data_IF_278268295959
#
_entry.id   IF_278268295959
#
_cell.length_a   1.000
_cell.length_b   1.000
_cell.length_c   1.000
_cell.angle_alpha   90.00
_cell.angle_beta   90.00
_cell.angle_gamma   90.00
#
_symmetry.space_group_name_H-M   'P 1'
#
loop_
_entity.id
_entity.type
_entity.pdbx_description
1 polymer ?
#
# COMPACT_ATOMS: atom_id res chain seq x y z
N UNK A 1 -12.80 5.69 -3.76
CA UNK A 1 -13.31 4.65 -2.46
C UNK A 1 -12.09 5.09 -1.03
N UNK A 2 -12.66 5.71 0.25
CA UNK A 2 -12.02 6.19 0.99
C UNK A 2 -11.21 5.06 2.18
N UNK A 3 -12.01 3.55 1.73
CA UNK A 3 -10.63 2.60 2.38
C UNK A 3 -9.71 2.21 1.46
N UNK A 4 -9.22 2.92 0.49
CA UNK A 4 -7.69 2.94 0.53
C UNK A 4 -6.73 3.82 1.00
N UNK A 5 -7.64 4.82 1.77
CA UNK A 5 -6.21 5.81 2.12
C UNK A 5 -6.06 5.32 3.80
N UNK A 6 -6.61 3.88 4.36
CA UNK A 6 -6.27 2.98 5.32
C UNK A 6 -4.66 2.63 5.31
N UNK A 7 -3.90 2.70 4.17
CA UNK A 7 -2.73 2.38 4.30
C UNK A 7 -1.71 2.69 5.19
N UNK A 8 -1.74 4.07 5.51
CA UNK A 8 -1.05 4.72 6.20
C UNK A 8 -1.45 4.79 8.12
N UNK A 9 -2.31 4.25 8.32
CA UNK A 9 -2.93 3.80 9.47
C UNK A 9 -2.38 2.67 9.94
N UNK A 10 -2.40 1.73 8.93
CA UNK A 10 -1.29 0.09 9.29
C UNK A 10 -0.03 0.32 9.87
N UNK A 11 0.42 1.14 8.54
CA UNK A 11 1.58 1.04 9.04
C UNK A 11 2.50 1.83 9.83
N UNK A 12 1.83 2.91 10.60
CA UNK A 12 1.56 3.65 11.67
C UNK A 12 1.51 2.94 13.04
N UNK A 13 0.49 1.59 13.14
CA UNK A 13 0.33 0.84 14.07
C UNK A 13 1.63 0.08 14.06
N UNK A 14 2.16 -0.40 12.95
CA UNK A 14 3.00 -2.10 12.79
C UNK A 14 4.15 -1.37 13.23
N UNK A 15 4.61 0.38 12.52
CA UNK A 15 5.58 0.89 13.44
C UNK A 15 5.66 1.06 14.79
N UNK A 16 4.48 1.26 15.20
CA UNK A 16 4.35 1.26 16.84
C UNK A 16 4.23 0.36 17.48
N UNK A 17 4.28 -0.25 17.34
CA UNK A 17 4.53 -1.99 17.73
C UNK A 17 6.12 -2.51 17.49
N UNK A 18 6.70 -1.57 17.01
CA UNK A 18 8.40 -1.66 16.54
C UNK A 18 8.99 -2.87 15.56
N UNK A 19 7.70 -2.96 14.85
CA UNK A 19 7.84 -4.25 13.81
C UNK A 19 9.13 -4.25 12.82
N UNK A 20 9.85 -4.98 12.50
CA UNK A 20 10.98 -5.34 11.39
C UNK A 20 10.51 -4.95 10.49
N UNK A 21 11.17 -3.57 9.02
CA UNK A 21 10.40 -3.62 8.07
C UNK A 21 10.48 -4.59 7.07
N UNK A 22 10.84 -5.82 7.36
CA UNK A 22 10.52 -6.99 6.38
C UNK A 22 9.24 -7.50 6.39
N UNK A 23 9.23 -7.40 7.97
CA UNK A 23 7.82 -8.26 8.25
C UNK A 23 6.53 -7.71 8.34
N UNK A 24 7.18 -5.83 8.85
CA UNK A 24 5.83 -4.68 8.18
C UNK A 24 5.29 -4.92 6.79
N UNK A 25 5.90 -4.86 6.01
CA UNK A 25 6.43 -4.78 4.53
C UNK A 25 5.08 -5.83 4.16
N UNK A 26 5.93 -7.43 4.37
CA UNK A 26 5.16 -8.72 4.12
C UNK A 26 3.73 -8.78 4.60
N UNK A 27 3.49 -7.71 6.32
CA UNK A 27 2.36 -8.20 6.82
C UNK A 27 1.34 -7.45 6.32
N UNK A 28 1.58 -6.35 5.65
CA UNK A 28 1.14 -5.11 4.66
C UNK A 28 0.33 -5.76 3.53
N UNK A 29 1.46 -6.33 2.68
CA UNK A 29 1.08 -6.80 1.57
C UNK A 29 -0.32 -8.23 1.75
N UNK A 30 0.05 -9.32 2.38
CA UNK A 30 -1.31 -9.72 2.95
C UNK A 30 -2.36 -9.40 3.40
N UNK A 31 -2.40 -8.39 4.29
CA UNK A 31 -3.01 -7.90 4.62
C UNK A 31 -4.52 -7.23 3.75
N UNK A 32 -3.40 -6.79 2.87
CA UNK A 32 -4.05 -5.50 1.50
C UNK A 32 -4.47 -6.67 0.83
N UNK A 33 -3.99 -7.51 0.50
CA UNK A 33 -3.87 -8.88 -0.84
C UNK A 33 -5.37 -9.02 -0.33
N UNK A 34 -5.68 -9.80 0.86
CA UNK A 34 -7.04 -10.35 1.87
C UNK A 34 -8.11 -8.96 1.31
N UNK A 35 -7.67 -8.12 2.33
CA UNK A 35 -8.82 -6.74 1.78
C UNK A 35 -9.28 -6.60 0.90
N UNK A 36 -8.15 -6.74 -0.30
CA UNK A 36 -8.68 -6.46 -1.68
C UNK A 36 -9.17 -7.69 -2.03
N UNK A 37 -9.31 -8.53 -1.66
CA UNK A 37 -9.69 -10.06 -1.99
C UNK A 37 -11.16 -9.77 -1.87
N UNK A 38 -11.73 -9.53 -0.57
CA UNK A 38 -12.58 -9.52 0.08
C UNK A 38 -13.62 -8.25 -0.60
N UNK A 39 -12.96 -7.35 -0.85
CA UNK A 39 -13.74 -5.96 -2.12
C UNK A 39 -14.02 -6.33 -3.29
N UNK A 40 -13.15 -7.48 -4.09
CA UNK A 40 -13.76 -7.99 -5.37
C UNK A 40 -15.28 -8.09 -5.89
N UNK A 41 -15.83 -8.84 -4.80
CA UNK A 41 -17.26 -9.00 -4.84
C UNK A 41 -18.29 -7.63 -5.31
N UNK A 42 -17.79 -6.78 -4.18
CA UNK A 42 -18.73 -5.64 -4.35
C UNK A 42 -18.12 -4.83 -5.39
N UNK A 43 -16.80 -4.83 -6.05
CA UNK A 43 -16.29 -4.25 -7.09
C UNK A 43 -16.99 -4.94 -8.64
N UNK A 44 -17.38 -5.70 -8.40
CA UNK A 44 -18.13 -6.26 -9.26
C UNK A 44 -19.95 -6.08 -9.41
N UNK A 45 -20.30 -6.08 -8.71
CA UNK A 45 -21.47 -5.71 -8.54
C UNK A 45 -21.72 -3.96 -8.99
N UNK A 46 -20.64 -3.76 -8.51
CA UNK A 46 -20.66 -2.03 -8.79
C UNK A 46 -20.04 -1.93 -10.19
N UNK A 47 -20.37 -2.53 -10.91
CA UNK A 47 -20.08 -2.72 -12.78
C UNK A 47 -18.59 -2.52 -12.73
N UNK A 48 -17.64 -2.35 -12.11
CA UNK A 48 -15.94 -1.79 -11.61
C UNK A 48 -15.33 -2.42 -12.54
N UNK A 49 -15.61 -3.66 -12.52
CA UNK A 49 -14.65 -5.20 -12.79
C UNK A 49 -15.79 -5.11 -14.66
N UNK A 50 -15.15 -4.80 -15.93
CA UNK A 50 -15.19 -4.97 -17.53
C UNK A 50 -14.31 -5.54 -17.99
N UNK A 51 -14.45 -6.03 -19.23
CA UNK A 51 -13.42 -6.36 -20.05
C UNK A 51 -12.03 -5.30 -19.91
N UNK A 52 -12.48 -4.36 -20.37
CA UNK A 52 -11.62 -2.71 -20.76
C UNK A 52 -10.81 -2.95 -19.64
N UNK A 53 -11.06 -2.82 -18.47
CA UNK A 53 -10.45 -2.62 -17.36
C UNK A 53 -9.67 -3.76 -17.08
N UNK A 54 -9.42 -5.01 -17.26
CA UNK A 54 -9.24 -6.50 -17.14
C UNK A 54 -8.31 -6.27 -18.05
N UNK A 55 -7.86 -5.97 -19.56
CA UNK A 55 -7.27 -5.79 -20.48
C UNK A 55 -6.24 -4.38 -19.65
N UNK A 56 -6.49 -3.47 -19.42
CA UNK A 56 -5.55 -2.57 -18.98
C UNK A 56 -5.05 -3.20 -17.71
N UNK A 57 -5.55 -3.92 -16.59
CA UNK A 57 -4.89 -4.53 -15.57
C UNK A 57 -3.71 -5.40 -16.43
N UNK A 58 -4.09 -5.95 -17.20
CA UNK A 58 -3.07 -7.02 -18.07
C UNK A 58 -1.58 -5.82 -18.67
N UNK A 59 -2.15 -4.79 -19.44
CA UNK A 59 -1.34 -4.35 -20.11
C UNK A 59 -0.26 -3.22 -19.08
N UNK A 60 -0.93 -3.33 -17.68
CA UNK A 60 -0.26 -2.58 -16.33
C UNK A 60 0.34 -3.66 -15.82
N UNK A 61 0.33 -4.70 -15.96
CA UNK A 61 0.87 -5.87 -14.88
C UNK A 61 2.94 -5.96 -15.13
N UNK A 62 3.16 -5.45 -16.02
CA UNK A 62 4.54 -5.81 -16.60
C UNK A 62 5.10 -4.81 -15.69
N UNK A 63 4.67 -2.96 -15.39
CA UNK A 63 4.82 -1.93 -14.67
C UNK A 63 4.48 -2.56 -13.13
N UNK A 64 3.73 -3.23 -12.65
CA UNK A 64 3.96 -3.59 -11.06
C UNK A 64 4.86 -5.25 -10.88
N UNK A 65 5.04 -5.52 -12.10
CA UNK A 65 6.36 -6.59 -11.50
C UNK A 65 7.50 -5.96 -11.37
N UNK A 66 7.90 -5.04 -12.53
CA UNK A 66 9.13 -3.55 -12.17
C UNK A 66 9.42 -3.38 -11.09
N UNK A 67 8.29 -2.58 -10.28
CA UNK A 67 7.73 -1.88 -9.10
C UNK A 67 8.36 -2.70 -7.82
N UNK A 68 7.26 -3.84 -8.12
CA UNK A 68 7.91 -5.00 -6.90
C UNK A 68 9.46 -5.42 -6.67
N UNK A 69 9.87 -5.74 -8.27
CA UNK A 69 11.51 -5.84 -7.87
C UNK A 69 12.34 -4.61 -7.37
N UNK A 70 12.09 -3.43 -7.87
CA UNK A 70 12.39 -2.27 -7.44
C UNK A 70 12.24 -1.72 -5.77
N UNK A 71 10.77 -2.47 -5.57
CA UNK A 71 10.66 -1.95 -4.03
C UNK A 71 11.42 -3.30 -3.17
N UNK A 72 11.53 -4.22 -3.87
CA UNK A 72 12.77 -5.56 -3.17
C UNK A 72 13.95 -4.72 -3.04
N UNK A 73 14.18 -4.31 -3.85
CA UNK A 73 15.89 -4.01 -4.24
C UNK A 73 16.30 -2.67 -2.96
N UNK A 74 15.22 -1.64 -2.99
CA UNK A 74 14.63 -0.74 -2.27
C UNK A 74 14.95 -1.10 -0.64
N UNK A 75 14.10 -1.68 -0.11
CA UNK A 75 13.91 -2.49 1.09
C UNK A 75 14.82 -2.93 1.72
N UNK A 76 15.71 -3.37 1.41
CA UNK A 76 17.12 -4.32 1.44
C UNK A 76 18.44 -3.12 1.38
N UNK A 77 17.91 -2.29 0.97
CA UNK A 77 19.42 -0.95 0.94
C UNK A 77 18.51 0.03 1.99
N UNK A 78 17.69 0.69 2.49
CA UNK A 78 17.00 1.56 3.76
C UNK A 78 17.61 0.44 5.12
N UNK A 79 18.19 1.51 6.06
CA UNK A 79 18.37 0.67 7.24
C UNK A 79 17.25 1.11 8.29
N UNK A 80 16.57 -0.21 9.22
CA UNK A 80 15.64 0.58 9.49
C UNK A 80 15.32 1.70 10.56
N UNK A 81 15.44 2.51 10.88
CA UNK A 81 15.77 3.80 11.67
C UNK A 81 15.02 4.68 10.40
N UNK A 82 15.80 4.67 9.03
CA UNK A 82 15.21 5.68 8.05
C UNK A 82 13.87 5.27 7.55
N UNK A 83 13.90 3.84 7.73
CA UNK A 83 12.80 3.35 6.92
C UNK A 83 11.11 4.22 8.01
N UNK A 84 11.19 3.35 9.46
CA UNK A 84 10.37 3.88 10.65
C UNK A 84 10.31 5.46 10.59
N UNK A 85 11.18 6.70 10.33
CA UNK A 85 11.06 7.67 9.86
C UNK A 85 10.93 8.26 8.74
N UNK A 86 10.59 7.57 7.91
CA UNK A 86 10.05 8.14 6.47
C UNK A 86 8.80 7.57 6.65
N UNK A 87 8.30 6.24 7.15
CA UNK A 87 6.61 6.18 7.21
C UNK A 87 6.05 7.45 7.84
N UNK A 88 6.61 7.56 9.43
CA UNK A 88 6.31 8.26 9.86
C UNK A 88 6.58 10.25 9.36
N UNK A 89 7.25 10.19 8.62
CA UNK A 89 6.87 11.57 7.78
C UNK A 89 6.05 11.66 6.93
N UNK A 90 5.95 10.93 6.27
CA UNK A 90 4.86 10.49 4.75
C UNK A 90 3.78 10.65 5.09
N UNK A 91 3.45 9.91 6.92
CA UNK A 91 2.10 9.66 7.13
C UNK A 91 1.79 10.84 7.79
N UNK A 92 2.69 11.30 8.48
CA UNK A 92 2.82 13.15 9.38
C UNK A 92 1.85 14.12 8.24
N UNK A 93 2.67 13.95 6.70
CA UNK A 93 2.63 14.93 5.40
C UNK A 93 0.86 14.12 4.80
N UNK A 94 0.69 13.41 4.96
CA UNK A 94 -1.02 13.17 4.45
C UNK A 94 -1.76 13.30 5.64
N UNK A 95 -1.49 12.60 6.87
CA UNK A 95 -2.22 13.55 8.04
C UNK A 95 -3.15 15.71 7.56
N UNK A 96 -1.78 16.12 7.23
CA UNK A 96 -1.13 17.56 7.54
C UNK A 96 -2.91 17.58 6.17
N UNK A 97 -2.30 17.30 5.14
CA UNK A 97 -3.08 17.39 3.96
C UNK A 97 -4.65 16.99 4.08
N UNK A 98 -4.92 15.91 4.96
CA UNK A 98 -6.23 15.47 5.01
C UNK A 98 -7.08 16.38 5.91
N UNK A 99 -6.22 17.57 6.85
CA UNK A 99 -6.78 18.37 7.58
C UNK A 99 -6.66 19.89 6.88
N UNK A 100 -6.61 19.74 5.27
CA UNK A 100 -6.45 21.00 4.87
C UNK A 100 -5.61 22.20 5.16
N UNK A 101 -4.06 21.41 5.86
CA UNK A 101 -3.12 22.13 6.00
C UNK A 101 -2.61 22.77 5.08
N UNK A 102 -2.25 22.45 3.46
CA UNK A 102 -2.22 22.19 2.08
C UNK A 102 -3.32 21.86 1.07
#
# INVERSE_FOLDING_TARGET
MLANAAGGIIALYLVAVSMPKLELVGTTAWFFLLLNLFKVPFSAQLGLIGSDTLMLNVALTPMIVLGLLAGRWLIHRIPQRQFDSLVLLLSSAAALRLIGAF
#
